data_IF_834784046973
#
_entry.id   IF_834784046973
#
_cell.length_a   1.000
_cell.length_b   1.000
_cell.length_c   1.000
_cell.angle_alpha   90.00
_cell.angle_beta   90.00
_cell.angle_gamma   90.00
#
_symmetry.space_group_name_H-M   'P 1'
#
loop_
_entity.id
_entity.type
_entity.pdbx_description
1 polymer ?
#
# COMPACT_ATOMS: atom_id res chain seq x y z
N UNK A 1 -14.73 -9.40 1.49
CA UNK A 1 -13.78 -8.49 2.04
C UNK A 1 -12.48 -8.07 0.24
N UNK A 2 -12.82 -8.93 -0.66
CA UNK A 2 -12.32 -8.45 -2.01
C UNK A 2 -13.27 -7.51 -2.63
N UNK A 3 -14.78 -7.33 -2.27
CA UNK A 3 -15.49 -6.99 -3.36
C UNK A 3 -15.27 -5.57 -2.47
N UNK A 4 -14.72 -5.47 -1.41
CA UNK A 4 -14.78 -4.52 -0.44
C UNK A 4 -13.64 -3.47 -0.53
N UNK A 5 -12.21 -4.35 -0.85
CA UNK A 5 -10.84 -4.00 -1.18
C UNK A 5 -11.31 -3.40 -2.71
N UNK A 6 -11.66 -3.64 -4.13
CA UNK A 6 -11.84 -3.40 -5.27
C UNK A 6 -13.06 -1.63 -5.32
N UNK A 7 -14.15 -2.46 -3.97
CA UNK A 7 -14.58 -0.78 -4.41
C UNK A 7 -13.85 0.84 -3.78
N UNK A 8 -13.15 0.06 -2.58
CA UNK A 8 -12.44 1.27 -2.15
C UNK A 8 -11.11 1.63 -3.40
N UNK A 9 -10.62 0.62 -3.88
CA UNK A 9 -9.69 0.93 -4.73
C UNK A 9 -10.31 2.05 -6.43
N UNK A 10 -11.65 1.57 -6.74
CA UNK A 10 -12.55 2.45 -7.66
C UNK A 10 -12.72 4.03 -6.91
N UNK A 11 -13.22 4.01 -5.74
CA UNK A 11 -13.44 5.40 -4.89
C UNK A 11 -11.99 6.50 -5.32
N UNK A 12 -10.66 5.13 -4.68
CA UNK A 12 -9.76 5.97 -4.74
C UNK A 12 -9.04 6.62 -6.22
N UNK A 13 -9.52 5.65 -7.00
CA UNK A 13 -8.84 5.76 -8.21
C UNK A 13 -9.99 7.31 -8.29
N UNK A 14 -11.61 7.01 -8.88
CA UNK A 14 -12.27 8.31 -8.69
C UNK A 14 -11.58 9.99 -7.89
N UNK A 15 -11.01 10.00 -6.95
CA UNK A 15 -10.11 11.28 -6.29
C UNK A 15 -9.07 11.64 -6.79
N UNK A 16 -8.45 10.80 -7.67
CA UNK A 16 -7.53 11.12 -8.69
C UNK A 16 -7.59 11.74 -9.96
N UNK A 17 -7.71 13.14 -10.08
CA UNK A 17 -8.00 13.83 -11.09
C UNK A 17 -7.20 13.42 -12.27
N UNK A 18 -7.37 12.63 -13.31
CA UNK A 18 -5.95 12.55 -14.34
C UNK A 18 -6.68 11.97 -15.57
N UNK A 19 -6.92 13.36 -16.80
CA UNK A 19 -7.06 12.90 -17.57
C UNK A 19 -6.56 12.28 -18.95
N UNK A 20 -6.20 10.81 -18.16
CA UNK A 20 -5.21 10.20 -19.17
C UNK A 20 -4.72 8.64 -18.17
N UNK A 21 -5.37 7.85 -18.37
CA UNK A 21 -5.05 6.11 -18.34
C UNK A 21 -3.36 6.04 -17.34
N UNK A 22 -3.86 5.91 -15.68
CA UNK A 22 -3.02 5.10 -15.06
C UNK A 22 -3.32 4.26 -14.74
N UNK A 23 -2.47 3.65 -14.84
CA UNK A 23 -2.60 1.77 -14.10
C UNK A 23 -1.60 1.88 -13.08
N UNK A 24 -2.37 1.07 -12.01
CA UNK A 24 -1.75 0.95 -10.84
C UNK A 24 -0.90 -0.24 -11.27
N UNK A 25 0.63 0.10 -11.18
CA UNK A 25 1.39 -1.52 -11.95
C UNK A 25 1.65 -2.25 -11.29
N UNK A 26 2.13 -1.50 -9.48
CA UNK A 26 2.57 -2.60 -8.75
C UNK A 26 2.39 -2.01 -6.87
N UNK A 27 2.68 -2.65 -5.92
CA UNK A 27 2.77 -2.60 -4.61
C UNK A 27 3.70 -3.04 -3.83
N UNK A 28 4.74 -2.50 -3.24
CA UNK A 28 5.46 -3.06 -2.60
C UNK A 28 5.92 -2.86 -0.94
N UNK A 29 6.21 -3.36 -0.50
CA UNK A 29 6.47 -2.54 1.29
C UNK A 29 7.48 -1.99 1.69
N UNK A 30 7.39 -1.15 2.11
CA UNK A 30 8.58 -0.07 3.03
C UNK A 30 8.33 -0.58 4.53
N UNK A 31 9.10 -1.64 4.83
CA UNK A 31 9.22 -2.11 6.42
C UNK A 31 9.93 -0.97 6.82
N UNK A 32 9.56 -0.42 8.05
CA UNK A 32 10.16 -0.04 9.23
C UNK A 32 10.50 -1.04 9.88
N UNK A 33 10.41 -2.13 10.53
CA UNK A 33 11.01 -2.99 11.02
C UNK A 33 10.38 -4.25 10.76
N UNK A 34 10.54 -5.51 11.73
CA UNK A 34 9.71 -6.56 11.79
C UNK A 34 8.54 -6.33 12.44
N UNK A 35 7.71 -7.42 12.08
CA UNK A 35 6.41 -7.29 12.83
C UNK A 35 6.79 -7.30 14.41
N UNK A 36 7.43 -7.84 14.88
CA UNK A 36 7.72 -8.35 16.52
C UNK A 36 8.19 -7.36 17.37
N UNK A 37 9.18 -6.09 16.59
CA UNK A 37 9.32 -4.59 16.95
C UNK A 37 8.51 -3.94 16.40
N UNK A 38 7.02 -4.03 16.35
CA UNK A 38 6.49 -2.62 16.05
C UNK A 38 5.81 -1.83 17.22
N UNK A 39 6.24 -2.64 18.91
CA UNK A 39 6.05 -2.24 20.02
C UNK A 39 7.00 -0.91 20.24
N UNK A 40 8.21 -1.06 19.55
CA UNK A 40 9.58 -0.34 19.90
C UNK A 40 9.45 0.95 19.28
N UNK A 41 8.76 0.50 17.99
CA UNK A 41 8.74 1.86 16.31
C UNK A 41 7.84 2.94 16.63
N UNK A 42 8.02 3.74 17.84
CA UNK A 42 7.32 4.82 18.27
C UNK A 42 6.91 5.99 17.04
N UNK A 43 7.51 5.88 16.10
CA UNK A 43 8.18 7.12 15.64
C UNK A 43 6.97 7.14 14.06
N UNK A 44 6.15 6.29 14.23
CA UNK A 44 5.11 6.26 13.34
C UNK A 44 3.75 5.72 13.81
N UNK A 45 3.78 5.67 15.00
CA UNK A 45 2.83 5.02 15.77
C UNK A 45 1.69 6.00 15.15
N UNK A 46 0.45 4.52 14.78
CA UNK A 46 -1.06 5.53 14.09
C UNK A 46 -0.61 5.44 13.02
N UNK A 47 0.18 5.33 12.12
CA UNK A 47 0.64 5.83 10.97
C UNK A 47 0.36 3.90 10.34
N UNK A 48 1.80 3.81 10.22
CA UNK A 48 2.36 2.36 9.88
C UNK A 48 1.63 1.33 10.78
N UNK A 49 1.76 -0.11 9.71
CA UNK A 49 0.65 -0.96 10.37
C UNK A 49 0.80 -2.34 10.35
N UNK A 50 0.99 -3.18 10.52
CA UNK A 50 1.48 -5.00 9.91
C UNK A 50 0.40 -5.41 8.75
N UNK A 51 1.06 -5.20 7.40
CA UNK A 51 1.41 -6.01 6.30
C UNK A 51 2.27 -7.00 5.62
N UNK A 52 0.94 -7.69 4.71
CA UNK A 52 1.65 -8.78 3.83
C UNK A 52 1.92 -8.71 2.55
N UNK A 53 3.15 -9.12 2.38
CA UNK A 53 3.36 -9.66 0.86
C UNK A 53 3.16 -10.84 0.41
N UNK A 54 2.49 -11.06 -0.33
CA UNK A 54 2.00 -12.40 -0.88
C UNK A 54 2.98 -12.75 -1.51
N UNK A 55 4.17 -12.50 -2.42
CA UNK A 55 4.76 -12.56 -3.05
C UNK A 55 5.92 -13.57 -2.59
N UNK A 56 6.25 -12.91 -1.85
CA UNK A 56 7.46 -13.22 -0.81
C UNK A 56 7.28 -14.18 0.23
N UNK A 57 5.75 -14.07 0.59
CA UNK A 57 5.16 -14.80 1.81
C UNK A 57 5.71 -13.91 2.88
N UNK A 58 5.95 -12.34 3.32
CA UNK A 58 6.64 -12.15 4.26
C UNK A 58 5.35 -11.27 5.34
N UNK A 59 5.61 -10.82 6.15
CA UNK A 59 4.72 -9.88 6.86
C UNK A 59 6.11 -8.87 7.30
N UNK A 60 5.46 -7.54 7.19
CA UNK A 60 6.28 -6.42 7.58
C UNK A 60 5.30 -5.31 8.77
N UNK A 61 6.24 -4.87 9.30
CA UNK A 61 5.55 -3.22 9.83
C UNK A 61 5.58 -2.21 9.44
N UNK A 62 4.82 -1.47 8.36
CA UNK A 62 5.35 -0.20 8.09
C UNK A 62 4.15 0.30 6.68
N UNK A 63 4.47 0.58 5.87
CA UNK A 63 3.90 1.10 4.73
C UNK A 63 3.70 0.50 3.85
N UNK A 64 2.50 -0.10 2.98
CA UNK A 64 2.67 -0.31 1.36
C UNK A 64 2.08 0.37 0.63
N UNK A 65 3.00 0.76 -0.27
CA UNK A 65 2.99 1.85 -1.14
C UNK A 65 2.34 1.36 -2.46
N UNK A 66 1.79 1.70 -3.25
CA UNK A 66 0.98 1.76 -4.50
C UNK A 66 1.75 3.10 -6.08
N UNK A 67 2.25 2.44 -6.34
CA UNK A 67 2.43 2.93 -7.47
C UNK A 67 1.68 3.51 -8.58
N UNK A 68 1.35 4.41 -9.08
CA UNK A 68 0.24 4.88 -9.86
C UNK A 68 1.32 5.58 -10.91
N UNK A 69 1.32 4.89 -12.26
CA UNK A 69 2.06 5.21 -13.11
C UNK A 69 1.21 5.62 -14.28
N UNK A 70 1.53 7.02 -15.59
CA UNK A 70 0.51 6.87 -16.64
C UNK A 70 1.29 6.30 -17.84
N UNK A 71 0.78 6.71 -18.57
CA UNK A 71 1.31 6.18 -19.68
C UNK A 71 2.33 6.20 -20.47
N UNK A 72 2.69 8.00 -20.40
CA UNK A 72 3.92 8.63 -20.55
C UNK A 72 5.26 8.49 -19.78
N UNK A 73 5.08 7.72 -19.17
CA UNK A 73 5.75 7.39 -17.65
C UNK A 73 6.48 7.94 -16.49
#
# INVERSE_FOLDING_TARGET
LLQLIYQIRQEMNKKVDLNGQFLIIDSFPVPVCQPIRNYRAKIFRGYANIGYKATKKIYFYGFKVHAIVSDDG
#
